data_IF_414617647302
#
_entry.id   IF_414617647302
#
_cell.length_a   1.000
_cell.length_b   1.000
_cell.length_c   1.000
_cell.angle_alpha   90.00
_cell.angle_beta   90.00
_cell.angle_gamma   90.00
#
_symmetry.space_group_name_H-M   'P 1'
#
loop_
_entity.id
_entity.type
_entity.pdbx_description
1 polymer ?
#
# COMPACT_ATOMS: atom_id res chain seq x y z
N UNK A 1 -78.22 10.79 -24.49
CA UNK A 1 -78.22 9.53 -24.28
C UNK A 1 -76.85 9.25 -22.88
N UNK A 2 -78.22 9.00 -22.26
CA UNK A 2 -77.73 8.85 -20.56
C UNK A 2 -77.02 8.25 -20.09
N UNK A 3 -76.22 8.85 -18.73
CA UNK A 3 -74.98 8.58 -17.84
C UNK A 3 -75.54 7.23 -16.85
N UNK A 4 -75.06 6.55 -16.27
CA UNK A 4 -74.48 6.48 -15.10
C UNK A 4 -75.55 4.91 -14.42
N UNK A 5 -74.83 4.80 -13.13
CA UNK A 5 -75.83 3.99 -12.22
C UNK A 5 -75.98 2.35 -11.43
N UNK A 6 -76.46 1.65 -11.22
CA UNK A 6 -75.20 1.44 -9.55
C UNK A 6 -76.03 0.21 -8.99
N UNK A 7 -75.00 -0.34 -8.73
CA UNK A 7 -75.32 -1.14 -6.80
C UNK A 7 -75.62 -2.22 -7.10
N UNK A 8 -75.02 -3.45 -6.24
CA UNK A 8 -76.32 -4.32 -6.00
C UNK A 8 -75.68 -5.64 -5.05
N UNK A 9 -74.73 -5.44 -4.57
CA UNK A 9 -73.71 -6.63 -3.77
C UNK A 9 -74.49 -8.18 -3.01
N UNK A 10 -74.59 -9.18 -3.13
CA UNK A 10 -74.83 -10.24 -2.03
C UNK A 10 -73.39 -10.89 -1.67
N UNK A 11 -73.03 -10.92 -0.39
CA UNK A 11 -71.90 -11.57 0.36
C UNK A 11 -72.74 -12.35 1.62
N UNK A 12 -71.87 -13.59 1.80
CA UNK A 12 -72.18 -14.61 2.48
C UNK A 12 -70.96 -15.14 2.30
N UNK A 13 -69.65 -14.60 2.96
CA UNK A 13 -69.13 -15.35 4.44
C UNK A 13 -68.33 -16.57 4.22
N UNK A 14 -67.20 -16.59 3.52
CA UNK A 14 -65.72 -16.62 5.33
C UNK A 14 -65.76 -18.35 5.70
N UNK A 15 -64.34 -18.49 5.31
CA UNK A 15 -63.35 -18.56 6.15
C UNK A 15 -62.02 -19.23 6.10
N UNK A 16 -60.71 -19.44 6.00
CA UNK A 16 -60.33 -18.72 7.10
C UNK A 16 -58.49 -18.29 6.32
N UNK A 17 -57.64 -17.43 6.50
CA UNK A 17 -56.68 -17.45 6.88
C UNK A 17 -55.46 -16.64 6.40
N UNK A 18 -55.13 -15.30 6.74
CA UNK A 18 -54.38 -14.36 6.45
C UNK A 18 -52.40 -14.42 5.75
N UNK A 19 -52.00 -13.81 5.30
CA UNK A 19 -51.88 -12.71 4.93
C UNK A 19 -50.46 -11.75 5.28
N UNK A 20 -49.87 -12.31 3.76
CA UNK A 20 -47.96 -11.61 4.19
C UNK A 20 -47.43 -10.82 2.82
N UNK A 21 -47.40 -9.54 2.60
CA UNK A 21 -46.83 -8.72 1.70
C UNK A 21 -45.66 -9.62 0.75
N UNK A 22 -46.00 -8.70 -0.49
CA UNK A 22 -44.88 -9.08 -1.07
C UNK A 22 -43.81 -8.10 -0.89
N UNK A 23 -42.61 -8.31 -0.68
CA UNK A 23 -40.98 -7.48 -0.28
C UNK A 23 -40.04 -7.78 -0.98
N UNK A 24 -39.95 -7.27 -2.38
CA UNK A 24 -38.70 -7.78 -3.28
C UNK A 24 -37.21 -7.85 -2.33
N UNK A 25 -36.99 -8.98 -2.02
CA UNK A 25 -35.43 -8.93 -1.10
C UNK A 25 -35.03 -9.11 -2.30
N UNK A 26 -33.79 -7.98 -2.16
CA UNK A 26 -32.23 -7.97 -3.07
C UNK A 26 -31.27 -9.41 -2.55
N UNK A 27 -31.19 -10.04 -3.41
CA UNK A 27 -30.70 -10.81 -3.21
C UNK A 27 -29.17 -10.42 -2.47
N UNK A 28 -29.28 -10.43 -0.93
CA UNK A 28 -27.49 -11.15 -0.24
C UNK A 28 -26.60 -11.85 -0.78
N UNK A 29 -25.32 -11.37 -1.17
CA UNK A 29 -24.05 -11.90 -1.55
C UNK A 29 -23.93 -13.12 -0.45
N UNK A 30 -24.03 -14.32 -0.81
CA UNK A 30 -23.97 -15.52 0.06
C UNK A 30 -22.85 -15.60 0.50
N UNK A 31 -21.97 -15.66 1.78
CA UNK A 31 -20.61 -15.70 2.54
C UNK A 31 -20.41 -17.10 1.64
N UNK A 32 -19.16 -16.86 1.21
CA UNK A 32 -18.38 -18.18 0.47
C UNK A 32 -18.18 -19.70 1.62
N UNK A 33 -18.86 -20.74 1.26
CA UNK A 33 -18.73 -21.50 2.29
C UNK A 33 -16.91 -22.09 1.59
N UNK A 34 -16.51 -23.19 3.11
CA UNK A 34 -14.92 -23.02 2.37
C UNK A 34 -14.59 -23.89 0.93
N UNK A 35 -15.50 -24.72 0.79
CA UNK A 35 -15.77 -25.50 -0.46
C UNK A 35 -15.87 -24.85 -1.81
N UNK A 36 -15.85 -23.38 -1.69
CA UNK A 36 -16.16 -22.63 -3.31
C UNK A 36 -14.95 -21.67 -3.09
N UNK A 37 -13.62 -21.57 -2.39
CA UNK A 37 -12.75 -20.97 -2.55
C UNK A 37 -11.97 -21.25 -3.98
N UNK A 38 -11.36 -21.25 -5.03
CA UNK A 38 -10.96 -20.91 -6.13
C UNK A 38 -9.60 -22.07 -5.80
N UNK A 39 -9.39 -23.16 -6.84
CA UNK A 39 -8.51 -24.26 -6.65
C UNK A 39 -6.78 -22.94 -6.75
N UNK A 40 -6.27 -22.99 -5.81
CA UNK A 40 -5.07 -22.11 -5.99
C UNK A 40 -3.91 -22.48 -7.46
N UNK A 41 -3.86 -21.44 -8.15
CA UNK A 41 -3.07 -21.98 -9.39
C UNK A 41 -1.48 -21.64 -8.80
N UNK A 42 -0.72 -22.17 -9.52
CA UNK A 42 1.11 -22.06 -9.41
C UNK A 42 1.40 -20.41 -9.19
N UNK A 43 2.41 -19.98 -8.70
CA UNK A 43 2.98 -18.76 -8.26
C UNK A 43 3.18 -18.75 -10.61
N UNK A 44 2.64 -17.65 -10.86
CA UNK A 44 3.80 -17.45 -12.52
C UNK A 44 4.83 -17.34 -12.37
N UNK A 45 6.27 -17.85 -12.89
CA UNK A 45 7.04 -17.53 -13.23
C UNK A 45 7.79 -16.36 -14.45
N UNK A 46 8.52 -15.82 -13.58
CA UNK A 46 9.22 -14.51 -14.34
C UNK A 46 10.71 -15.21 -15.04
N UNK A 47 11.49 -14.08 -14.79
CA UNK A 47 13.15 -13.51 -15.07
C UNK A 47 13.44 -12.75 -14.43
N UNK A 48 12.61 -12.02 -13.68
CA UNK A 48 13.05 -10.71 -13.51
C UNK A 48 12.55 -9.55 -14.02
N UNK A 49 12.37 -8.39 -13.91
CA UNK A 49 11.68 -7.26 -14.49
C UNK A 49 12.17 -6.01 -13.65
N UNK A 50 11.24 -5.12 -14.50
CA UNK A 50 11.79 -3.74 -13.43
C UNK A 50 10.27 -2.86 -12.79
N UNK A 51 9.32 -3.74 -13.24
CA UNK A 51 8.04 -3.52 -12.89
C UNK A 51 8.33 -3.37 -10.74
N UNK A 52 7.85 -2.06 -10.22
CA UNK A 52 8.08 -2.31 -8.60
C UNK A 52 7.02 -3.22 -8.13
N UNK A 53 7.54 -3.68 -6.95
CA UNK A 53 6.55 -4.95 -6.63
C UNK A 53 5.99 -6.29 -7.05
N UNK A 54 6.68 -6.49 -8.45
CA UNK A 54 6.79 -7.86 -8.74
C UNK A 54 8.07 -8.81 -8.24
N UNK A 55 7.45 -9.38 -7.00
CA UNK A 55 7.99 -10.68 -6.27
C UNK A 55 8.25 -12.09 -7.22
N UNK A 56 7.77 -12.02 -8.14
CA UNK A 56 8.06 -13.30 -9.02
C UNK A 56 8.79 -12.87 -10.16
N UNK A 57 9.30 -11.87 -10.74
CA UNK A 57 9.87 -11.14 -11.99
C UNK A 57 8.84 -11.68 -13.13
N UNK A 58 7.70 -11.55 -13.50
CA UNK A 58 7.09 -11.67 -14.02
C UNK A 58 7.06 -10.72 -15.14
N UNK A 59 7.01 -9.79 -14.92
CA UNK A 59 6.73 -8.23 -15.66
C UNK A 59 5.20 -7.44 -14.72
N UNK A 60 4.66 -8.27 -14.11
CA UNK A 60 3.34 -7.64 -13.11
C UNK A 60 3.52 -7.31 -12.47
N UNK A 61 2.82 -6.34 -11.51
CA UNK A 61 2.69 -5.94 -10.01
C UNK A 61 1.75 -6.35 -9.77
N UNK A 62 2.60 -7.07 -8.21
CA UNK A 62 1.94 -7.85 -7.54
C UNK A 62 1.19 -6.75 -6.56
N UNK A 63 0.49 -7.50 -5.12
CA UNK A 63 -0.55 -6.89 -4.36
C UNK A 63 -0.12 -7.27 -2.88
N UNK A 64 0.34 -6.59 -2.51
CA UNK A 64 1.13 -7.16 -0.56
C UNK A 64 -0.43 -6.62 0.18
N UNK A 65 -0.70 -7.63 0.95
CA UNK A 65 -1.74 -7.60 1.72
C UNK A 65 -1.00 -7.88 3.15
N UNK A 66 -0.65 -6.82 4.19
CA UNK A 66 0.11 -6.90 5.31
C UNK A 66 -1.10 -6.90 5.62
N UNK A 67 -2.21 -7.36 6.51
CA UNK A 67 -3.21 -8.07 7.42
C UNK A 67 -3.90 -8.80 6.42
N UNK A 68 -4.74 -9.74 7.28
CA UNK A 68 -5.37 -10.65 6.48
C UNK A 68 -6.56 -10.74 6.94
N UNK A 69 -7.75 -11.13 6.79
CA UNK A 69 -9.20 -11.55 7.81
C UNK A 69 -8.51 -13.19 8.58
N UNK A 70 -9.07 -13.01 9.88
CA UNK A 70 -8.80 -13.91 10.61
C UNK A 70 -9.95 -15.08 10.41
N UNK A 71 -9.48 -16.03 10.73
CA UNK A 71 -10.27 -17.36 10.94
C UNK A 71 -11.46 -17.32 12.02
N UNK A 72 -11.29 -16.73 12.96
CA UNK A 72 -11.92 -16.56 14.10
C UNK A 72 -11.88 -15.25 14.44
N UNK A 73 -13.25 -14.61 14.97
CA UNK A 73 -12.70 -13.69 16.18
C UNK A 73 -11.63 -13.58 16.73
N UNK A 74 -11.12 -12.86 17.28
CA UNK A 74 -9.92 -12.50 18.19
C UNK A 74 -8.80 -13.70 18.35
N UNK A 75 -8.75 -14.31 17.19
CA UNK A 75 -7.62 -14.77 16.87
C UNK A 75 -6.11 -14.00 16.31
N UNK A 76 -4.93 -14.68 16.14
CA UNK A 76 -4.32 -13.72 14.98
C UNK A 76 -4.44 -13.81 13.50
N UNK A 77 -3.61 -12.84 13.18
CA UNK A 77 -3.90 -12.82 11.81
C UNK A 77 -2.49 -14.08 11.44
N UNK A 78 -2.99 -14.48 10.05
CA UNK A 78 -2.37 -15.45 9.09
C UNK A 78 -1.08 -15.15 8.81
N UNK A 79 -0.71 -14.18 8.15
CA UNK A 79 0.54 -13.55 8.30
C UNK A 79 0.49 -12.89 6.89
N UNK A 80 1.22 -12.30 6.10
CA UNK A 80 1.08 -11.28 4.86
C UNK A 80 0.64 -12.25 3.36
N UNK A 81 -0.27 -11.96 2.78
CA UNK A 81 -0.93 -12.17 1.69
C UNK A 81 -0.37 -11.52 0.34
N UNK A 82 0.43 -12.24 -0.66
CA UNK A 82 0.77 -11.52 -1.89
C UNK A 82 0.13 -11.83 -2.55
N UNK A 83 -0.93 -11.45 -3.24
CA UNK A 83 -1.40 -11.47 -4.57
C UNK A 83 -0.86 -11.17 -6.13
N UNK A 84 -0.46 -12.44 -6.91
CA UNK A 84 0.65 -12.13 -8.19
C UNK A 84 -0.56 -11.21 -9.11
N UNK A 85 0.14 -10.73 -10.31
CA UNK A 85 -0.38 -9.94 -11.33
C UNK A 85 -0.01 -10.68 -12.24
N UNK A 86 -0.86 -10.51 -13.32
CA UNK A 86 -0.75 -10.76 -14.29
C UNK A 86 -1.18 -9.48 -15.62
N UNK A 87 -1.22 -10.06 -16.91
CA UNK A 87 -1.55 -8.74 -18.34
C UNK A 87 -3.35 -8.43 -18.42
N UNK A 88 -3.81 -9.38 -17.10
CA UNK A 88 -5.29 -9.15 -16.77
C UNK A 88 -5.87 -8.00 -15.50
N UNK A 89 -4.60 -7.94 -14.90
CA UNK A 89 -4.57 -7.65 -13.47
C UNK A 89 -4.56 -8.60 -12.63
N UNK A 90 -4.27 -8.43 -11.18
CA UNK A 90 -4.36 -9.22 -10.34
C UNK A 90 -5.01 -10.44 -10.04
N UNK A 91 -4.71 -11.85 -9.90
CA UNK A 91 -5.12 -12.75 -10.12
C UNK A 91 -4.89 -13.71 -8.69
N UNK A 92 -6.18 -13.56 -7.52
CA UNK A 92 -6.43 -14.05 -6.49
C UNK A 92 -6.42 -15.50 -6.76
N UNK A 93 -6.59 -16.34 -7.10
CA UNK A 93 -6.06 -17.90 -7.68
C UNK A 93 -4.57 -17.94 -7.63
N UNK A 94 -3.87 -16.59 -7.74
CA UNK A 94 -2.24 -17.06 -7.32
C UNK A 94 -1.47 -16.66 -6.50
N UNK A 95 -1.76 -17.08 -5.31
CA UNK A 95 -0.98 -16.47 -4.16
C UNK A 95 -0.42 -16.57 -3.12
N UNK A 96 0.83 -16.60 -2.90
CA UNK A 96 1.13 -16.74 -1.27
C UNK A 96 0.75 -16.39 -0.03
N UNK A 97 0.78 -17.00 0.75
CA UNK A 97 0.67 -16.95 2.85
C UNK A 97 2.13 -17.11 2.69
N UNK A 98 2.23 -15.66 3.52
CA UNK A 98 4.00 -15.16 4.19
C UNK A 98 3.73 -15.43 5.65
N UNK A 99 3.37 -16.55 5.99
CA UNK A 99 3.12 -16.54 7.81
C UNK A 99 4.72 -16.62 8.50
N UNK A 100 4.51 -16.13 9.57
CA UNK A 100 6.08 -16.25 10.48
C UNK A 100 6.64 -17.60 10.42
N UNK A 101 5.66 -18.71 10.84
CA UNK A 101 5.99 -20.40 10.80
C UNK A 101 6.62 -20.74 9.96
N UNK A 102 6.16 -20.16 8.53
CA UNK A 102 7.13 -21.13 7.21
C UNK A 102 7.69 -20.50 7.00
N UNK A 103 7.99 -18.72 7.00
CA UNK A 103 8.92 -18.30 6.12
C UNK A 103 10.39 -17.69 7.31
N UNK A 104 9.09 -17.62 8.59
CA UNK A 104 11.16 -16.29 9.32
C UNK A 104 12.00 -16.99 9.64
N UNK A 105 13.38 -16.12 9.27
CA UNK A 105 14.55 -16.33 10.67
C UNK A 105 13.88 -16.22 11.63
N UNK A 106 15.00 -17.25 12.04
CA UNK A 106 14.69 -17.87 13.66
C UNK A 106 16.09 -17.16 14.30
N UNK A 107 15.53 -16.13 15.63
CA UNK A 107 16.54 -15.25 16.27
C UNK A 107 16.45 -15.70 17.38
N UNK A 108 17.55 -16.66 17.71
CA UNK A 108 18.54 -17.68 19.03
C UNK A 108 17.19 -19.03 18.84
N UNK A 109 16.80 -19.26 17.89
CA UNK A 109 16.33 -20.47 17.89
C UNK A 109 14.80 -20.24 17.93
N UNK A 110 14.16 -19.06 18.24
CA UNK A 110 12.95 -18.71 18.29
C UNK A 110 12.80 -18.49 17.00
N UNK A 111 11.08 -18.51 16.85
CA UNK A 111 10.48 -17.82 15.43
C UNK A 111 9.89 -16.32 16.08
N UNK A 112 9.92 -15.43 15.13
CA UNK A 112 8.81 -14.30 15.98
C UNK A 112 6.98 -14.60 15.92
N UNK A 113 6.45 -13.53 16.26
CA UNK A 113 5.14 -14.14 16.63
C UNK A 113 4.67 -13.47 15.41
N UNK A 114 4.72 -12.23 14.71
CA UNK A 114 4.25 -11.41 13.66
C UNK A 114 5.18 -10.82 12.65
N UNK A 115 4.67 -10.95 11.63
CA UNK A 115 5.24 -10.13 10.18
C UNK A 115 4.28 -9.05 9.79
N UNK A 116 4.95 -7.29 9.38
CA UNK A 116 4.44 -6.60 8.93
C UNK A 116 5.21 -5.94 7.93
N UNK A 117 4.77 -6.15 6.97
CA UNK A 117 5.08 -5.94 5.70
C UNK A 117 5.35 -4.54 5.58
N UNK A 118 6.87 -3.99 5.28
CA UNK A 118 7.52 -2.30 5.88
C UNK A 118 7.49 -1.69 4.55
N UNK A 119 8.25 -2.33 3.18
CA UNK A 119 8.81 -2.01 2.40
C UNK A 119 9.02 -2.85 1.03
N UNK A 120 8.88 -2.85 0.60
CA UNK A 120 9.27 -3.53 -1.11
C UNK A 120 10.43 -2.73 -2.00
N UNK A 121 11.33 -3.46 -2.60
CA UNK A 121 12.30 -2.77 -3.45
C UNK A 121 13.21 -4.47 -3.66
N UNK A 122 14.26 -4.18 -5.50
CA UNK A 122 15.03 -5.53 -5.85
C UNK A 122 16.44 -5.14 -4.45
N UNK A 123 16.80 -4.92 -3.47
CA UNK A 123 17.39 -5.10 -2.58
C UNK A 123 19.15 -5.59 -3.42
N UNK A 124 19.44 -6.66 -3.81
CA UNK A 124 20.09 -7.31 -4.19
C UNK A 124 20.26 -7.20 -5.24
N UNK A 125 19.75 -6.77 -6.77
CA UNK A 125 19.64 -5.86 -7.43
C UNK A 125 19.60 -7.15 -9.04
N UNK A 126 18.58 -8.43 -8.59
CA UNK A 126 18.58 -9.50 -9.22
C UNK A 126 17.42 -9.67 -9.99
N UNK A 127 16.69 -8.78 -10.30
CA UNK A 127 15.30 -8.41 -11.12
C UNK A 127 13.87 -8.65 -10.44
N UNK A 128 14.07 -9.44 -9.22
CA UNK A 128 13.09 -9.81 -8.49
C UNK A 128 12.41 -8.73 -7.12
N UNK A 129 11.66 -7.99 -7.06
CA UNK A 129 11.16 -7.45 -5.93
C UNK A 129 11.25 -7.86 -4.57
N UNK A 130 12.23 -7.60 -3.53
CA UNK A 130 12.25 -8.20 -2.04
C UNK A 130 10.92 -7.40 -1.32
N UNK A 131 10.54 -8.35 -0.12
CA UNK A 131 10.02 -7.78 0.82
C UNK A 131 11.14 -7.67 1.83
N UNK A 132 10.90 -6.45 2.69
CA UNK A 132 11.05 -6.12 3.98
C UNK A 132 10.17 -6.15 4.76
N UNK A 133 10.37 -7.14 6.17
CA UNK A 133 9.53 -7.25 6.84
C UNK A 133 10.02 -6.78 8.32
N UNK A 134 9.27 -5.88 9.50
CA UNK A 134 9.01 -5.99 10.56
C UNK A 134 8.73 -7.22 11.08
N UNK A 135 9.37 -7.70 12.53
CA UNK A 135 8.95 -8.59 13.46
C UNK A 135 8.94 -8.73 14.87
N UNK A 136 7.91 -9.10 15.24
CA UNK A 136 7.67 -8.60 16.93
C UNK A 136 8.71 -9.66 17.34
N UNK A 137 9.24 -10.03 19.04
CA UNK A 137 10.32 -10.30 19.73
C UNK A 137 9.92 -11.70 19.01
N UNK A 138 11.11 -12.80 19.02
CA UNK A 138 12.39 -12.35 20.25
C UNK A 138 13.60 -12.06 19.17
N UNK A 139 14.56 -10.92 19.79
CA UNK A 139 15.51 -10.19 19.01
C UNK A 139 16.52 -11.02 20.01
N UNK A 140 17.73 -11.14 19.14
CA UNK A 140 18.99 -11.75 19.34
C UNK A 140 20.17 -10.70 20.29
N UNK A 141 19.39 -9.41 20.40
CA UNK A 141 20.05 -8.48 20.88
C UNK A 141 21.46 -8.17 20.18
N UNK A 142 21.89 -8.71 19.00
CA UNK A 142 22.84 -7.76 18.08
C UNK A 142 22.56 -6.43 17.57
N UNK A 143 23.05 -5.81 18.68
CA UNK A 143 22.47 -4.31 18.81
C UNK A 143 21.97 -3.53 20.20
N UNK A 144 22.07 -2.61 20.55
CA UNK A 144 21.47 -1.57 21.21
C UNK A 144 20.99 -0.56 19.90
N UNK A 145 20.04 -0.26 19.48
CA UNK A 145 18.79 -1.31 19.77
C UNK A 145 18.57 -2.80 19.26
N UNK A 146 17.55 -3.64 19.33
CA UNK A 146 18.03 -4.80 18.33
C UNK A 146 17.25 -4.36 16.84
N UNK A 147 17.64 -5.01 16.16
CA UNK A 147 16.93 -5.10 14.21
C UNK A 147 15.72 -5.64 14.64
N UNK A 148 14.32 -5.25 14.20
CA UNK A 148 13.49 -6.02 14.27
C UNK A 148 13.15 -6.43 12.86
N UNK A 149 13.78 -6.33 11.96
CA UNK A 149 13.86 -6.03 10.33
C UNK A 149 14.37 -7.81 9.60
N UNK A 150 13.65 -8.34 9.20
CA UNK A 150 14.12 -9.14 7.92
C UNK A 150 13.41 -9.13 6.42
N UNK A 151 14.55 -9.59 5.84
CA UNK A 151 14.67 -9.75 4.15
C UNK A 151 13.74 -10.96 3.68
N UNK A 152 12.63 -11.02 2.84
CA UNK A 152 12.08 -12.10 2.30
C UNK A 152 12.52 -11.87 0.77
N UNK A 153 13.37 -12.73 0.18
CA UNK A 153 13.97 -11.98 -1.40
C UNK A 153 13.13 -12.29 -2.45
N UNK A 154 13.06 -12.40 -3.56
CA UNK A 154 11.96 -12.35 -4.84
C UNK A 154 12.70 -13.75 -5.51
N UNK A 155 11.80 -14.54 -5.96
CA UNK A 155 12.51 -15.89 -7.00
C UNK A 155 11.59 -15.61 -8.15
N UNK A 156 11.66 -16.47 -9.29
CA UNK A 156 10.52 -16.95 -10.31
C UNK A 156 9.37 -18.09 -9.39
N UNK A 157 9.34 -18.50 -8.41
CA UNK A 157 8.40 -18.86 -7.48
C UNK A 157 7.68 -18.00 -6.54
N UNK A 158 8.05 -17.02 -6.53
CA UNK A 158 7.58 -15.71 -5.25
C UNK A 158 8.86 -15.51 -4.33
N UNK A 159 8.05 -15.07 -2.86
CA UNK A 159 8.80 -14.47 -1.99
C UNK A 159 9.56 -16.12 -1.36
N UNK A 160 10.98 -15.50 -1.21
CA UNK A 160 11.29 -16.98 0.10
C UNK A 160 11.43 -16.60 0.93
N UNK A 161 11.96 -17.21 2.07
CA UNK A 161 12.85 -17.64 3.30
C UNK A 161 13.28 -16.41 3.80
N UNK A 162 12.62 -15.74 5.16
CA UNK A 162 13.42 -14.46 5.49
C UNK A 162 14.68 -14.98 5.82
N UNK A 163 15.47 -13.88 5.93
CA UNK A 163 17.35 -13.67 6.32
C UNK A 163 17.42 -12.24 7.85
N UNK A 164 17.56 -12.37 8.36
CA UNK A 164 17.50 -10.98 9.16
C UNK A 164 18.36 -10.14 8.52
N UNK A 165 18.08 -8.87 8.19
CA UNK A 165 18.74 -7.44 8.02
C UNK A 165 20.40 -7.45 8.43
N UNK A 166 21.07 -7.23 8.39
CA UNK A 166 22.28 -6.71 8.96
C UNK A 166 22.57 -5.57 8.99
N UNK A 167 22.59 -4.75 9.55
CA UNK A 167 22.75 -3.63 10.29
C UNK A 167 24.20 -3.42 10.78
N UNK A 168 25.50 -2.78 10.18
CA UNK A 168 26.57 -3.02 10.49
C UNK A 168 27.15 -1.88 11.64
N UNK A 169 27.48 -1.98 12.72
CA UNK A 169 27.81 -1.77 14.04
C UNK A 169 28.13 -0.11 13.86
N UNK A 170 28.53 -0.04 12.66
CA UNK A 170 28.92 1.43 12.42
C UNK A 170 27.72 2.44 11.92
N UNK A 171 27.00 1.88 11.50
CA UNK A 171 25.53 2.54 11.01
C UNK A 171 25.00 2.84 12.22
N UNK A 172 24.84 2.12 13.25
CA UNK A 172 24.00 2.00 14.33
C UNK A 172 24.07 3.05 15.51
N UNK A 173 22.83 3.77 15.65
CA UNK A 173 23.14 4.90 16.65
C UNK A 173 21.98 4.89 18.35
N UNK A 174 22.23 5.02 19.46
CA UNK A 174 20.87 4.99 20.18
C UNK A 174 20.40 3.99 20.77
N UNK A 175 19.11 4.03 21.01
CA UNK A 175 18.45 2.76 21.53
C UNK A 175 16.88 2.53 20.85
N UNK A 176 16.45 3.44 19.80
CA UNK A 176 15.09 3.58 18.92
C UNK A 176 15.38 2.77 17.95
N UNK A 177 13.73 1.59 17.96
CA UNK A 177 13.71 0.37 17.25
C UNK A 177 14.02 1.03 15.73
N UNK A 178 15.10 0.34 14.78
CA UNK A 178 15.06 0.67 13.26
C UNK A 178 13.92 -0.08 12.46
N UNK A 179 12.81 0.37 12.72
CA UNK A 179 11.59 -0.46 12.06
C UNK A 179 11.02 0.18 10.98
N UNK A 180 11.69 1.24 10.76
CA UNK A 180 10.92 2.07 9.77
C UNK A 180 11.71 1.99 7.94
N UNK A 181 11.83 0.82 7.61
CA UNK A 181 12.95 0.92 6.12
C UNK A 181 12.39 1.80 5.20
N UNK A 182 12.80 2.32 4.67
CA UNK A 182 12.63 3.56 3.19
C UNK A 182 13.84 3.16 1.96
N UNK A 183 13.54 2.40 1.01
CA UNK A 183 14.53 2.10 0.31
C UNK A 183 14.09 3.30 -1.34
N UNK A 184 15.07 3.48 -1.82
CA UNK A 184 15.61 4.17 -2.88
C UNK A 184 17.08 3.92 -3.57
N UNK A 185 17.34 4.65 -4.48
CA UNK A 185 18.74 5.31 -5.65
C UNK A 185 19.22 6.41 -4.64
N UNK A 186 19.07 6.24 -3.29
CA UNK A 186 20.09 7.72 -2.67
C UNK A 186 21.19 8.23 -3.69
N UNK A 187 22.03 7.30 -3.51
CA UNK A 187 23.38 8.03 -3.74
C UNK A 187 23.80 7.70 -5.60
N UNK A 188 22.69 7.41 -6.25
CA UNK A 188 22.42 7.19 -7.51
C UNK A 188 23.51 6.52 -8.44
N UNK A 189 23.74 5.62 -8.30
CA UNK A 189 24.43 3.94 -8.52
C UNK A 189 23.82 3.06 -8.61
N UNK A 190 22.45 3.13 -9.08
CA UNK A 190 21.47 2.27 -9.49
C UNK A 190 21.52 0.85 -8.58
N UNK A 191 21.66 0.87 -7.41
CA UNK A 191 20.95 -0.18 -6.82
C UNK A 191 20.67 0.54 -5.68
N UNK A 192 19.10 -0.31 -5.11
CA UNK A 192 18.54 -0.06 -4.06
C UNK A 192 19.49 0.14 -2.57
N UNK A 193 19.06 1.90 -1.87
CA UNK A 193 19.83 1.55 -0.93
C UNK A 193 18.40 1.04 0.25
N UNK A 194 18.95 1.02 1.48
CA UNK A 194 18.37 1.27 2.83
C UNK A 194 18.31 2.52 3.42
N UNK A 195 17.60 3.11 3.81
CA UNK A 195 17.48 4.33 5.30
C UNK A 195 16.54 3.84 6.32
N UNK A 196 17.05 3.50 7.29
CA UNK A 196 16.09 3.21 8.32
C UNK A 196 16.25 4.65 9.81
N UNK A 197 15.78 4.36 10.63
CA UNK A 197 15.24 5.52 11.89
C UNK A 197 16.66 4.97 12.53
N UNK A 198 17.20 5.77 13.44
CA UNK A 198 18.16 5.10 14.48
C UNK A 198 18.29 5.18 15.94
N UNK A 199 18.09 6.58 15.73
CA UNK A 199 17.47 7.33 17.38
C UNK A 199 17.63 8.74 17.55
N UNK A 200 16.53 9.09 17.77
CA UNK A 200 16.17 11.05 17.56
C UNK A 200 16.27 11.25 16.22
N UNK A 201 16.82 12.42 16.16
CA UNK A 201 17.52 13.15 14.54
C UNK A 201 18.56 12.84 14.12
N UNK A 202 18.28 11.38 13.72
CA UNK A 202 19.57 10.16 12.95
C UNK A 202 18.86 9.51 12.24
N UNK A 203 19.56 9.14 11.21
CA UNK A 203 19.03 7.98 10.14
C UNK A 203 20.36 7.23 9.91
N UNK A 204 19.66 5.78 9.52
CA UNK A 204 21.11 4.69 9.30
C UNK A 204 20.93 4.38 7.94
N UNK A 205 21.91 4.85 7.34
CA UNK A 205 22.21 4.69 5.33
C UNK A 205 23.08 3.54 5.88
N UNK A 206 22.14 2.22 4.46
CA UNK A 206 23.04 0.89 3.96
C UNK A 206 22.53 1.37 2.73
N UNK A 207 24.06 1.29 2.23
CA UNK A 207 24.28 1.27 0.42
C UNK A 207 23.94 0.17 0.19
N UNK A 208 23.12 -0.11 -0.78
CA UNK A 208 23.11 -1.44 -1.95
C UNK A 208 24.29 -1.51 -2.67
N UNK A 209 23.94 -2.85 -3.89
CA UNK A 209 22.93 -3.96 -3.88
C UNK A 209 23.66 -4.29 -2.18
N UNK A 210 22.61 -5.58 -1.66
CA UNK A 210 22.85 -5.98 -0.31
C UNK A 210 22.98 -7.64 -0.93
N UNK A 211 23.87 -8.02 -0.45
CA UNK A 211 23.72 -9.58 -0.76
C UNK A 211 22.68 -10.65 -0.19
N UNK A 212 22.50 -11.86 -0.81
CA UNK A 212 21.54 -12.96 -0.24
C UNK A 212 21.46 -13.30 1.08
N UNK A 213 22.40 -12.50 2.40
CA UNK A 213 22.33 -12.52 3.55
C UNK A 213 21.79 -11.49 4.38
N UNK A 214 21.40 -10.41 3.50
CA UNK A 214 20.67 -9.06 3.78
C UNK A 214 21.57 -7.70 4.33
N UNK A 215 23.12 -8.23 3.45
CA UNK A 215 23.91 -7.13 4.13
C UNK A 215 24.55 -6.53 3.16
N UNK A 216 24.66 -4.87 3.53
CA UNK A 216 25.05 -4.11 2.79
C UNK A 216 26.09 -4.07 2.09
N UNK A 217 26.33 -3.72 0.96
CA UNK A 217 27.81 -2.97 0.43
C UNK A 217 28.63 -2.11 1.37
N UNK A 218 27.89 -0.98 1.51
CA UNK A 218 28.60 -0.52 2.36
C UNK A 218 27.72 0.46 3.20
N UNK A 219 28.02 1.13 4.50
CA UNK A 219 27.34 2.10 5.55
C UNK A 219 28.45 2.58 6.36
N UNK A 220 28.55 3.89 6.41
CA UNK A 220 28.90 4.79 7.41
C UNK A 220 28.62 4.75 8.73
N UNK A 221 28.57 6.04 9.14
CA UNK A 221 28.18 6.65 10.30
C UNK A 221 26.54 7.07 10.04
N UNK A 222 25.66 6.76 11.49
CA UNK A 222 24.57 7.71 10.95
C UNK A 222 24.52 8.94 10.45
N UNK A 223 23.70 9.50 9.47
CA UNK A 223 23.70 10.69 8.94
C UNK A 223 22.65 11.92 9.84
N UNK A 224 22.71 12.96 10.03
CA UNK A 224 22.17 13.77 10.43
C UNK A 224 20.90 13.82 9.84
N UNK A 225 19.28 14.62 10.32
CA UNK A 225 18.32 14.00 9.70
C UNK A 225 17.04 15.54 10.63
N UNK A 226 16.65 15.92 9.37
CA UNK A 226 15.35 16.94 10.06
C UNK A 226 14.31 16.41 11.10
N UNK A 227 14.31 15.28 10.74
CA UNK A 227 13.23 14.32 11.69
C UNK A 227 13.95 13.01 12.07
N UNK A 228 12.54 12.50 12.54
CA UNK A 228 13.09 11.16 13.16
C UNK A 228 12.59 9.78 12.55
N UNK A 229 11.53 9.76 11.82
CA UNK A 229 10.73 9.31 10.74
C UNK A 229 10.77 9.03 9.68
N UNK A 230 11.70 8.40 8.80
CA UNK A 230 11.72 8.14 7.34
C UNK A 230 10.19 7.54 6.82
N UNK A 231 9.94 8.23 5.98
CA UNK A 231 8.60 7.88 5.13
C UNK A 231 8.72 7.65 3.89
N UNK A 232 8.14 6.94 3.40
CA UNK A 232 8.45 6.00 2.23
C UNK A 232 7.11 6.38 1.30
N UNK A 233 6.99 6.09 -0.22
CA UNK A 233 7.96 5.30 -0.86
C UNK A 233 9.25 7.16 -0.92
N UNK A 234 10.54 6.44 -1.71
CA UNK A 234 11.37 7.26 -1.89
C UNK A 234 10.92 8.00 -3.59
N UNK A 235 10.98 8.92 -3.81
CA UNK A 235 10.99 9.58 -5.30
C UNK A 235 12.28 10.55 -5.24
N UNK A 236 12.77 10.54 -6.50
CA UNK A 236 13.25 11.80 -7.02
C UNK A 236 12.81 12.85 -7.67
N UNK A 237 12.98 13.81 -6.77
CA UNK A 237 11.38 15.42 -6.53
C UNK A 237 11.71 16.24 -7.28
N UNK A 238 13.55 16.31 -7.73
CA UNK A 238 13.69 16.96 -8.22
C UNK A 238 14.20 17.33 -9.48
N UNK A 239 14.26 15.92 -9.72
CA UNK A 239 15.02 15.07 -10.98
C UNK A 239 16.55 15.52 -11.54
N UNK A 240 17.45 15.25 -10.40
CA UNK A 240 18.87 14.89 -10.06
C UNK A 240 19.17 13.66 -10.69
N UNK A 241 18.55 12.50 -10.36
CA UNK A 241 18.88 11.19 -10.33
C UNK A 241 19.47 10.70 -9.50
N UNK A 242 18.58 11.11 -8.30
CA UNK A 242 18.78 10.66 -7.44
C UNK A 242 17.33 10.28 -6.55
N UNK A 243 17.41 9.69 -5.98
CA UNK A 243 15.76 9.26 -4.92
C UNK A 243 15.91 10.26 -3.38
N UNK A 244 15.31 10.88 -3.17
CA UNK A 244 14.58 11.83 -2.34
C UNK A 244 13.98 11.44 -1.31
N UNK A 245 14.21 11.34 -0.18
CA UNK A 245 13.19 10.87 0.70
C UNK A 245 12.60 11.98 1.91
N UNK A 246 10.67 11.47 2.54
CA UNK A 246 10.05 12.17 3.06
C UNK A 246 10.51 12.12 4.75
N UNK A 247 10.99 12.96 5.64
CA UNK A 247 11.52 12.84 7.40
C UNK A 247 10.47 13.61 8.09
N UNK A 248 9.44 12.44 8.90
CA UNK A 248 8.80 13.16 9.88
C UNK A 248 9.49 13.73 11.00
N UNK A 249 8.55 14.83 11.59
CA UNK A 249 9.40 15.04 12.44
C UNK A 249 9.36 14.07 14.14
N UNK A 250 7.47 13.51 13.77
CA UNK A 250 7.50 12.69 14.89
C UNK A 250 6.42 11.91 14.25
N UNK A 251 5.98 10.41 14.39
CA UNK A 251 4.61 9.91 14.78
C UNK A 251 3.70 10.35 14.85
N UNK A 252 2.42 10.28 14.03
CA UNK A 252 1.09 11.07 13.91
C UNK A 252 1.13 12.37 13.13
N UNK A 253 0.52 13.23 14.07
CA UNK A 253 0.43 14.85 13.15
C UNK A 253 1.51 15.23 13.32
N UNK A 254 1.84 15.64 12.19
CA UNK A 254 3.74 16.26 12.28
C UNK A 254 4.22 16.86 11.48
N UNK A 255 5.05 17.73 11.40
CA UNK A 255 5.54 18.39 10.52
C UNK A 255 6.72 17.72 9.90
N UNK A 256 6.94 17.42 8.37
CA UNK A 256 8.03 16.77 7.75
C UNK A 256 8.79 17.54 6.72
N UNK A 257 9.78 17.38 6.44
CA UNK A 257 10.30 17.50 5.59
C UNK A 257 11.52 16.49 4.35
N UNK A 258 11.32 17.23 3.08
CA UNK A 258 12.02 16.49 1.65
C UNK A 258 13.64 16.39 2.26
N UNK A 259 13.90 15.02 2.19
CA UNK A 259 15.56 15.27 2.19
C UNK A 259 16.34 14.51 0.99
N UNK A 260 17.04 15.48 0.64
CA UNK A 260 17.38 15.21 -1.61
C UNK A 260 18.51 14.76 -1.06
N UNK A 261 18.68 13.59 -1.96
CA UNK A 261 19.87 12.57 -2.32
C UNK A 261 20.75 13.28 -3.33
N UNK A 262 22.06 12.45 -2.73
CA UNK A 262 23.05 12.65 -3.63
C UNK A 262 24.58 12.09 -3.22
N UNK A 263 25.31 12.17 -3.83
CA UNK A 263 26.44 11.41 -3.61
C UNK A 263 26.77 10.68 -2.36
N UNK A 264 26.74 11.31 -1.38
CA UNK A 264 26.99 11.33 0.25
C UNK A 264 25.39 10.37 0.55
N UNK A 265 24.48 10.43 -0.19
CA UNK A 265 23.22 9.98 0.44
C UNK A 265 22.02 11.25 0.64
N UNK A 266 21.14 10.33 1.76
CA UNK A 266 20.09 11.55 1.50
C UNK A 266 20.49 12.61 3.12
N UNK A 267 21.31 13.74 2.36
CA UNK A 267 21.88 14.31 4.11
C UNK A 267 21.68 15.97 3.94
N UNK A 268 21.19 16.13 2.89
CA UNK A 268 20.58 17.94 2.38
C UNK A 268 18.89 18.09 2.73
N UNK A 269 18.69 18.81 3.59
CA UNK A 269 17.12 19.22 3.28
C UNK A 269 16.88 19.83 2.44
N UNK A 270 15.88 19.56 1.78
CA UNK A 270 15.25 20.19 0.47
C UNK A 270 14.44 20.96 0.89
N UNK A 271 12.79 20.57 1.10
CA UNK A 271 12.38 21.51 1.47
C UNK A 271 10.91 21.19 2.89
N UNK A 272 10.68 22.05 3.46
CA UNK A 272 10.00 21.78 4.90
C UNK A 272 8.28 21.91 4.45
N UNK A 273 7.91 20.50 4.82
CA UNK A 273 6.46 20.49 4.79
C UNK A 273 5.64 20.93 5.71
N UNK A 274 4.48 21.42 5.69
CA UNK A 274 3.63 21.78 6.61
C UNK A 274 3.28 20.43 7.68
N UNK A 275 2.63 20.36 8.68
CA UNK A 275 2.17 20.17 9.73
C UNK A 275 1.16 18.76 9.06
N UNK A 276 0.73 18.01 8.97
CA UNK A 276 0.05 16.80 8.51
C UNK A 276 0.21 15.49 9.48
N UNK A 277 -0.94 14.17 8.40
CA UNK A 277 -1.03 13.48 9.22
C UNK A 277 -0.37 12.47 8.11
N UNK A 278 -0.31 12.72 6.98
CA UNK A 278 0.05 11.77 5.05
C UNK A 278 0.02 12.65 4.19
N UNK A 279 1.51 12.03 3.69
CA UNK A 279 1.88 12.61 2.40
C UNK A 279 1.86 11.72 1.54
N UNK A 280 0.98 12.30 0.28
CA UNK A 280 1.59 11.49 -1.22
C UNK A 280 2.72 12.66 -1.59
N UNK A 281 3.41 11.80 -2.48
CA UNK A 281 4.22 12.74 -3.56
C UNK A 281 3.55 12.46 -4.98
N UNK A 282 3.75 13.23 -5.81
CA UNK A 282 3.13 13.19 -7.28
C UNK A 282 3.21 14.40 -8.03
N UNK A 283 3.07 14.00 -9.71
CA UNK A 283 3.16 15.06 -10.82
C UNK A 283 1.68 15.60 -11.11
N UNK A 284 1.29 16.66 -9.81
CA UNK A 284 -0.32 17.71 -10.30
C UNK A 284 -0.64 18.90 -10.19
N UNK A 285 0.91 19.30 -10.85
CA UNK A 285 1.36 20.50 -10.80
C UNK A 285 1.45 20.69 -12.23
N UNK A 286 2.71 22.37 -12.24
CA UNK A 286 2.77 22.52 -13.80
C UNK A 286 3.99 22.15 -14.21
N UNK A 287 4.98 22.05 -13.11
CA UNK A 287 6.14 21.94 -13.39
C UNK A 287 7.17 20.79 -13.88
N UNK A 288 8.01 20.34 -13.90
CA UNK A 288 8.42 18.92 -13.83
C UNK A 288 8.43 18.13 -12.58
N UNK A 289 8.83 19.31 -11.62
CA UNK A 289 9.01 18.61 -9.85
C UNK A 289 7.92 17.93 -9.73
N UNK A 290 8.24 16.64 -8.83
CA UNK A 290 6.86 16.17 -7.98
C UNK A 290 6.53 17.39 -6.94
N UNK A 291 5.26 17.06 -6.57
CA UNK A 291 4.61 17.57 -6.00
C UNK A 291 4.34 16.70 -4.66
N UNK A 292 4.11 17.82 -3.24
CA UNK A 292 3.61 16.76 -2.29
C UNK A 292 2.20 17.63 -2.30
N UNK A 293 1.23 16.63 -1.46
CA UNK A 293 0.16 16.67 -1.06
C UNK A 293 0.19 16.41 0.28
N UNK A 294 -0.15 17.15 1.24
CA UNK A 294 -0.01 16.91 3.09
C UNK A 294 -1.43 16.90 3.63
N UNK A 295 -1.68 15.57 3.98
CA UNK A 295 -3.34 15.48 4.49
C UNK A 295 -3.14 15.93 5.88
N UNK A 296 -4.13 16.75 6.19
CA UNK A 296 -4.79 17.01 7.58
C UNK A 296 -6.32 16.52 7.68
N UNK A 297 -6.65 16.90 8.52
CA UNK A 297 -8.48 16.79 9.41
C UNK A 297 -9.20 17.85 8.43
N UNK A 298 -8.16 19.12 8.23
CA UNK A 298 -9.14 19.72 8.10
C UNK A 298 -8.76 19.93 6.35
N UNK A 299 -7.94 21.07 5.44
CA UNK A 299 -7.77 21.29 4.25
C UNK A 299 -6.50 20.57 3.84
N UNK A 300 -6.35 19.86 2.16
CA UNK A 300 -5.31 19.38 2.17
C UNK A 300 -3.78 20.50 2.00
N UNK A 301 -3.30 20.65 2.55
CA UNK A 301 -1.90 21.41 2.36
C UNK A 301 -1.05 21.15 1.16
N UNK A 302 -0.93 21.74 -0.21
CA UNK A 302 0.16 21.61 -1.76
C UNK A 302 1.11 22.53 -1.74
N UNK A 303 2.19 21.80 -2.39
CA UNK A 303 3.70 22.15 -2.18
C UNK A 303 3.87 21.72 -3.60
N UNK A 304 3.84 22.72 -4.82
CA UNK A 304 3.82 22.50 -6.03
C UNK A 304 5.99 22.77 -6.51
N UNK A 305 5.68 21.77 -7.46
CA UNK A 305 7.29 22.07 -8.01
C UNK A 305 8.74 21.86 -6.77
N UNK A 306 8.78 20.81 -5.78
CA UNK A 306 9.60 20.74 -5.02
C UNK A 306 11.12 20.86 -5.19
N UNK A 307 11.85 21.16 -4.80
CA UNK A 307 11.76 21.84 -3.61
C UNK A 307 11.84 23.45 -3.26
N UNK A 308 11.77 23.87 -4.55
CA UNK A 308 11.57 25.34 -4.51
C UNK A 308 9.88 25.67 -4.64
N UNK A 309 8.63 25.07 -3.29
CA UNK A 309 7.50 24.73 -3.86
C UNK A 309 7.11 26.28 -3.39
N UNK A 310 5.68 26.19 -4.60
CA UNK A 310 4.92 27.07 -4.89
C UNK A 310 3.73 26.61 -3.93
N UNK A 311 2.74 27.59 -2.67
CA UNK A 311 1.79 27.12 -1.83
C UNK A 311 0.36 27.21 -2.39
N UNK A 312 0.02 25.62 -2.08
CA UNK A 312 -1.68 26.28 -2.18
C UNK A 312 -2.24 25.03 -1.23
N UNK A 313 -4.11 25.09 -1.47
CA UNK A 313 -4.60 24.08 -0.57
C UNK A 313 -5.76 23.80 -1.59
N UNK A 314 -6.34 22.44 -1.21
CA UNK A 314 -7.19 21.55 -2.01
C UNK A 314 -8.40 21.73 -0.76
N UNK A 315 -9.83 22.60 -1.21
CA UNK A 315 -10.65 22.35 0.02
C UNK A 315 -11.22 20.89 -0.08
N UNK A 316 -10.79 19.76 0.54
CA UNK A 316 -10.84 18.81 0.82
C UNK A 316 -10.11 18.18 2.16
N UNK A 317 -11.08 17.70 2.55
CA UNK A 317 -9.94 16.88 4.47
C UNK A 317 -9.50 15.31 3.64
N UNK A 318 -8.27 15.12 3.81
CA UNK A 318 -7.79 13.80 3.56
C UNK A 318 -6.78 13.43 4.14
N UNK A 319 -7.16 12.05 5.17
CA UNK A 319 -6.01 12.11 6.33
C UNK A 319 -5.15 11.19 6.06
N UNK A 320 -5.66 10.01 4.93
CA UNK A 320 -4.83 9.35 4.01
C UNK A 320 -4.73 9.80 2.45
N UNK A 321 -3.53 9.52 1.82
CA UNK A 321 -2.85 10.17 0.40
C UNK A 321 -2.77 9.13 -0.37
N UNK A 322 -2.63 9.03 -1.51
CA UNK A 322 -1.81 8.20 -2.12
C UNK A 322 -2.03 9.30 -3.76
N UNK A 323 -0.70 8.80 -4.55
CA UNK A 323 -0.75 9.90 -6.10
C UNK A 323 -0.35 8.52 -6.74
N UNK A 324 -1.33 8.50 -8.47
CA UNK A 324 -0.76 7.57 -9.49
C UNK A 324 -1.44 8.59 -10.83
N UNK A 325 -1.10 7.93 -11.58
CA UNK A 325 -1.64 8.50 -13.32
C UNK A 325 -2.81 7.35 -13.69
N UNK A 326 -3.85 7.55 -13.33
CA UNK A 326 -4.84 6.40 -13.74
C UNK A 326 -5.60 7.38 -14.73
N UNK A 327 -5.78 8.16 -15.20
CA UNK A 327 -5.91 8.30 -16.82
C UNK A 327 -4.69 8.59 -18.33
N UNK A 328 -3.12 8.20 -17.64
CA UNK A 328 -1.84 7.74 -18.43
C UNK A 328 -1.82 8.99 -19.57
N UNK A 329 -2.02 10.37 -18.54
CA UNK A 329 -1.83 12.21 -19.16
C UNK A 329 -0.27 12.02 -18.75
N UNK A 330 0.38 11.52 -17.92
CA UNK A 330 1.65 12.13 -17.27
C UNK A 330 1.27 12.87 -16.39
N UNK A 331 0.78 13.56 -15.56
CA UNK A 331 0.22 13.79 -14.20
C UNK A 331 -0.30 13.04 -13.15
N UNK A 332 -0.32 12.95 -11.90
CA UNK A 332 -0.57 12.11 -11.00
C UNK A 332 -2.03 12.45 -10.88
N UNK A 333 -3.18 11.54 -10.40
CA UNK A 333 -4.10 11.80 -9.66
C UNK A 333 -3.82 12.04 -8.21
N UNK A 334 -4.45 12.85 -7.15
CA UNK A 334 -4.45 12.48 -6.34
C UNK A 334 -5.41 11.61 -5.72
N UNK A 335 -5.52 10.45 -5.27
CA UNK A 335 -6.37 9.52 -3.78
C UNK A 335 -7.05 10.68 -2.45
N UNK A 336 -7.66 10.44 -1.91
CA UNK A 336 -8.18 10.86 -0.79
C UNK A 336 -9.03 9.71 0.13
N UNK A 337 -8.38 9.21 1.09
CA UNK A 337 -9.51 8.25 1.44
C UNK A 337 -9.97 8.84 3.24
N UNK A 338 -11.09 9.11 3.68
CA UNK A 338 -11.72 10.18 4.44
C UNK A 338 -12.88 9.23 4.59
N UNK A 339 -13.35 9.86 4.77
CA UNK A 339 -15.42 9.80 5.16
C UNK A 339 -15.80 8.98 3.88
N UNK A 340 -15.56 9.72 2.34
CA UNK A 340 -15.00 9.02 1.13
C UNK A 340 -14.00 9.09 0.51
N UNK A 341 -13.92 7.40 -0.36
CA UNK A 341 -12.83 7.56 -0.92
C UNK A 341 -12.95 8.48 -2.84
N UNK A 342 -11.96 9.67 -2.61
CA UNK A 342 -12.39 9.94 -3.33
C UNK A 342 -11.02 10.20 -4.19
N UNK A 343 -10.75 10.35 -6.04
CA UNK A 343 -9.81 10.84 -6.94
C UNK A 343 -9.69 12.32 -7.54
N UNK A 344 -8.69 12.90 -7.19
CA UNK A 344 -8.83 14.33 -7.67
C UNK A 344 -7.73 14.12 -9.03
N UNK A 345 -8.18 14.77 -10.29
CA UNK A 345 -7.49 14.68 -11.06
C UNK A 345 -6.59 15.86 -11.19
N UNK A 346 -5.26 15.06 -12.01
CA UNK A 346 -4.01 16.50 -11.75
C UNK A 346 -4.35 17.11 -13.35
N UNK A 347 -3.69 18.01 -12.96
CA UNK A 347 -3.90 19.10 -14.06
C UNK A 347 -2.85 20.05 -13.57
N UNK A 348 -2.27 20.25 -15.33
CA UNK A 348 -1.15 21.75 -15.06
C UNK A 348 -1.60 22.78 -14.57
N UNK A 349 -3.05 22.98 -14.11
CA UNK A 349 -3.33 23.92 -13.49
C UNK A 349 -3.53 23.81 -11.96
N UNK A 350 -2.93 22.65 -11.37
CA UNK A 350 -2.83 22.05 -9.96
C UNK A 350 -4.26 21.31 -9.72
N UNK A 351 -4.47 20.75 -8.28
CA UNK A 351 -5.14 19.98 -8.09
C UNK A 351 -6.44 20.55 -7.65
N UNK A 352 -8.00 20.34 -7.73
CA UNK A 352 -8.95 20.97 -7.37
C UNK A 352 -9.89 20.57 -7.07
N UNK A 353 -11.66 20.57 -6.32
CA UNK A 353 -12.54 19.67 -6.38
C UNK A 353 -13.30 19.73 -7.81
N UNK A 354 -12.81 20.26 -8.92
CA UNK A 354 -13.31 20.43 -9.83
C UNK A 354 -13.35 18.81 -10.80
N UNK A 355 -14.17 17.76 -10.91
CA UNK A 355 -14.22 17.00 -11.86
C UNK A 355 -13.45 15.92 -10.92
N UNK A 356 -13.21 15.99 -9.65
CA UNK A 356 -13.14 14.62 -9.19
C UNK A 356 -14.10 13.31 -9.21
N UNK A 357 -13.75 12.29 -8.91
CA UNK A 357 -14.75 11.22 -8.88
C UNK A 357 -14.55 10.49 -7.31
N UNK A 358 -16.04 10.65 -6.96
CA UNK A 358 -16.03 9.51 -5.75
C UNK A 358 -16.44 7.84 -6.48
N UNK A 359 -15.38 7.33 -5.28
CA UNK A 359 -15.49 5.64 -5.75
C UNK A 359 -15.99 5.45 -4.71
N UNK A 360 -17.02 4.57 -5.32
CA UNK A 360 -18.18 3.85 -4.45
C UNK A 360 -17.79 1.76 -4.18
N UNK A 361 -17.07 1.63 -3.29
CA UNK A 361 -16.67 0.57 -2.86
C UNK A 361 -17.84 -0.98 -2.36
N UNK A 362 -18.20 -1.73 -3.31
CA UNK A 362 -18.96 -2.81 -3.76
C UNK A 362 -19.30 -3.39 -2.47
N UNK A 363 -18.63 -2.92 -1.47
CA UNK A 363 -19.26 -3.86 -0.03
C UNK A 363 -19.20 -2.46 1.45
N UNK A 364 -20.23 -2.64 2.02
CA UNK A 364 -20.56 -1.75 3.17
C UNK A 364 -19.38 -1.99 4.02
N UNK A 365 -18.69 -1.07 4.80
CA UNK A 365 -18.06 -1.77 6.07
C UNK A 365 -16.98 -0.23 5.84
N UNK A 366 -15.35 -0.70 6.65
CA UNK A 366 -14.56 0.48 6.84
C UNK A 366 -13.90 0.53 5.85
N UNK A 367 -13.53 1.29 5.07
CA UNK A 367 -12.86 1.24 3.26
C UNK A 367 -11.17 1.71 3.92
N UNK A 368 -10.64 1.06 3.36
CA UNK A 368 -8.26 1.60 3.27
C UNK A 368 -8.56 1.07 1.46
N UNK A 369 -7.28 2.54 1.36
CA UNK A 369 -6.98 2.42 0.34
C UNK A 369 -5.90 1.21 0.48
N UNK A 370 -5.51 0.17 -0.27
CA UNK A 370 -4.53 -0.80 -0.20
C UNK A 370 -2.97 -0.34 -1.15
N UNK A 371 -3.07 -0.10 -2.43
CA UNK A 371 -2.88 0.19 -3.06
C UNK A 371 -2.55 1.33 -4.26
N UNK A 372 -2.08 1.70 -5.04
CA UNK A 372 -2.25 2.34 -6.61
C UNK A 372 -1.07 1.88 -7.00
N UNK A 373 -1.01 0.96 -8.48
CA UNK A 373 -0.20 0.99 -9.32
C UNK A 373 -1.01 0.14 -10.53
N UNK A 374 -0.27 -0.04 -11.69
CA UNK A 374 -0.56 -0.38 -12.83
C UNK A 374 -0.26 -2.02 -13.26
N UNK A 375 -1.33 -3.19 -12.54
CA UNK A 375 -1.18 -4.12 -12.37
C UNK A 375 -1.89 -5.11 -13.21
N UNK A 376 -2.34 -4.55 -14.03
CA UNK A 376 -2.34 -5.31 -15.54
C UNK A 376 -2.00 -4.87 -16.81
N UNK A 377 -0.25 -3.62 -16.88
CA UNK A 377 0.39 -3.34 -17.81
C UNK A 377 -0.08 -2.57 -18.54
N UNK A 378 -1.14 -1.79 -18.81
CA UNK A 378 -1.60 -1.00 -19.40
C UNK A 378 -1.52 0.71 -19.51
N UNK A 379 -0.37 0.48 -18.95
CA UNK A 379 0.30 2.02 -18.49
C UNK A 379 -0.62 3.17 -18.00
N UNK A 380 -1.50 2.66 -17.38
CA UNK A 380 -2.13 3.18 -16.21
C UNK A 380 -2.28 2.77 -15.22
N UNK A 381 -2.06 3.96 -13.49
CA UNK A 381 -1.96 3.23 -12.59
C UNK A 381 -3.73 2.08 -12.40
N UNK A 382 -3.64 1.49 -11.67
CA UNK A 382 -4.98 1.17 -11.27
C UNK A 382 -5.28 1.41 -9.32
N UNK A 383 -6.48 1.01 -8.74
CA UNK A 383 -6.84 1.76 -7.80
C UNK A 383 -7.11 -0.08 -6.92
N UNK A 384 -6.26 -0.32 -5.49
CA UNK A 384 -6.91 -1.27 -5.12
C UNK A 384 -7.55 -0.96 -3.87
N UNK A 385 -8.78 -1.49 -3.36
CA UNK A 385 -8.99 -0.86 -1.62
C UNK A 385 -9.68 -2.36 -0.97
N UNK A 386 -9.36 -1.83 0.45
CA UNK A 386 -10.36 -3.21 0.89
C UNK A 386 -11.08 -2.35 2.08
N UNK A 387 -12.48 -3.37 1.67
CA UNK A 387 -13.52 -2.96 2.93
C UNK A 387 -13.48 -3.96 4.02
N UNK A 388 -13.56 -3.51 5.23
CA UNK A 388 -13.26 -4.87 5.97
C UNK A 388 -15.07 -4.58 7.07
N UNK A 389 -15.48 -5.73 7.15
CA UNK A 389 -16.65 -5.89 7.80
C UNK A 389 -16.76 -6.96 9.03
N UNK A 390 -15.74 -6.37 9.72
CA UNK A 390 -15.45 -6.66 11.20
C UNK A 390 -14.00 -7.38 11.43
N UNK A 391 -13.82 -8.23 11.95
CA UNK A 391 -12.52 -9.38 11.83
C UNK A 391 -12.56 -10.49 11.21
N UNK A 392 -13.19 -11.18 10.40
CA UNK A 392 -13.29 -12.31 9.71
C UNK A 392 -13.81 -12.54 8.38
N UNK A 393 -14.15 -11.00 7.92
CA UNK A 393 -14.98 -10.44 6.47
C UNK A 393 -14.33 -9.38 5.69
N UNK A 394 -13.78 -9.31 4.93
CA UNK A 394 -13.95 -8.22 3.73
C UNK A 394 -14.24 -8.59 2.87
N UNK A 395 -13.62 -7.76 2.12
CA UNK A 395 -13.43 -7.37 0.13
C UNK A 395 -12.71 -6.21 -0.41
N UNK A 396 -11.35 -7.25 -0.80
CA UNK A 396 -10.74 -6.90 -2.08
C UNK A 396 -11.18 -6.16 -3.41
N UNK A 397 -11.50 -5.06 -3.73
CA UNK A 397 -11.47 -4.55 -4.48
C UNK A 397 -10.81 -3.74 -5.88
N UNK A 398 -10.29 -4.36 -7.42
CA UNK A 398 -9.20 -3.39 -7.67
C UNK A 398 -10.12 -2.45 -8.83
N UNK A 399 -9.91 -1.67 -9.16
CA UNK A 399 -11.01 -0.45 -9.99
C UNK A 399 -9.57 -0.07 -11.31
N UNK A 400 -9.72 -0.42 -12.51
CA UNK A 400 -8.83 0.13 -13.20
C UNK A 400 -8.62 1.42 -13.80
N UNK A 401 -7.20 1.85 -13.80
CA UNK A 401 -7.64 3.54 -14.29
C UNK A 401 -7.80 3.44 -15.91
N UNK A 402 -8.86 4.54 -16.32
CA UNK A 402 -9.37 4.88 -17.30
C UNK A 402 -9.05 6.60 -17.94
N UNK A 403 -8.95 6.31 -19.03
CA UNK A 403 -8.67 7.71 -19.17
C UNK A 403 -9.79 9.23 -19.51
N UNK A 404 -11.10 8.18 -19.25
CA UNK A 404 -12.33 9.24 -18.91
C UNK A 404 -12.76 8.51 -17.71
N UNK A 405 -12.71 8.92 -16.71
CA UNK A 405 -13.05 9.09 -15.52
C UNK A 405 -12.07 8.79 -13.93
N UNK A 406 -11.16 8.41 -14.39
CA UNK A 406 -9.95 8.41 -13.89
C UNK A 406 -9.55 7.26 -13.47
N UNK A 407 -10.71 6.76 -13.14
CA UNK A 407 -10.88 4.70 -12.04
C UNK A 407 -12.19 4.23 -13.23
N UNK A 408 -12.57 3.12 -13.18
CA UNK A 408 -13.50 2.18 -13.48
C UNK A 408 -14.84 2.59 -12.97
N UNK A 409 -16.13 2.10 -13.29
CA UNK A 409 -17.24 2.52 -12.55
C UNK A 409 -17.58 0.92 -11.25
N UNK A 410 -17.14 0.00 -12.37
CA UNK A 410 -17.10 -1.04 -11.45
C UNK A 410 -15.84 -1.52 -11.34
N UNK A 411 -15.19 -2.41 -10.46
CA UNK A 411 -13.95 -3.66 -10.20
C UNK A 411 -13.80 -4.24 -11.22
N UNK A 412 -12.53 -4.00 -11.60
CA UNK A 412 -12.61 -5.38 -12.40
C UNK A 412 -12.04 -6.40 -11.85
N UNK A 413 -11.60 -6.54 -10.50
CA UNK A 413 -11.65 -8.35 -9.91
C UNK A 413 -11.87 -7.71 -8.79
N UNK A 414 -12.45 -8.81 -7.67
CA UNK A 414 -13.01 -8.56 -6.40
C UNK A 414 -12.96 -9.83 -5.68
N UNK A 415 -11.93 -10.18 -4.54
CA UNK A 415 -11.89 -10.73 -4.04
C UNK A 415 -12.07 -10.82 -2.29
N UNK A 416 -11.29 -11.94 -1.15
CA UNK A 416 -11.73 -12.01 -0.02
C UNK A 416 -9.91 -12.30 0.77
N UNK A 417 -9.69 -11.70 1.35
CA UNK A 417 -8.55 -12.27 2.09
C UNK A 417 -8.82 -13.65 2.72
N UNK A 418 -9.95 -14.43 3.40
CA UNK A 418 -10.26 -15.16 3.78
C UNK A 418 -9.46 -16.44 2.52
N UNK A 419 -9.31 -16.44 1.13
CA UNK A 419 -9.17 -17.39 0.35
C UNK A 419 -7.27 -17.64 1.04
N UNK A 420 -6.83 -16.94 1.76
CA UNK A 420 -5.56 -17.44 1.86
C UNK A 420 -5.11 -18.29 3.12
N UNK A 421 -6.78 -17.98 4.25
CA UNK A 421 -7.29 -19.19 5.01
C UNK A 421 -7.28 -20.24 4.77
N UNK A 422 -8.08 -20.67 3.55
CA UNK A 422 -8.00 -21.89 3.05
C UNK A 422 -6.42 -23.15 2.71
N UNK A 423 -6.55 -23.63 3.74
CA UNK A 423 -5.51 -24.59 3.69
C UNK A 423 -4.40 -24.50 4.37
N UNK A 424 -4.59 -23.25 5.69
CA UNK A 424 -3.36 -22.97 6.42
C UNK A 424 -3.58 -23.94 7.86
N UNK A 425 -4.06 -24.70 7.45
CA UNK A 425 -4.18 -26.02 9.02
C UNK A 425 -3.21 -27.14 8.30
N UNK A 426 -2.28 -27.35 7.47
CA UNK A 426 -1.38 -28.45 6.40
C UNK A 426 -0.35 -28.40 7.48
#
# INVERSE_FOLDING_TARGET
MCTAAAIGSTLLLAACGPGGDAGAGAAHPTPVQIADAPAELPVPHGKGSKTPDDFNGDGHRDLVLDALVKAQSHTDDAGIGVVYGSARGLAPDARQLISPVRYAARTKGQLPAVFDAEASCDLDKDGFTDLIVSTDPPYDGQGRPPVPLQVLFGSPGGLTHAVTLTVPAAARFGNDWPDQPVCGDFDGDGAEDLVLHASGERLSYLRGPFSRKAAPRAAGAPVPSPGEFPTGPAADVNRDGYDDLVVRAAEGTSKASVVLGGPDGPTRTGAALPEGIDIALGRFGRGADLDAAVGAMGETALRYDLPAATRATLASPGSMLDAADFDGDGLSELVSSGSQLRVFRGRTTGLSTAGMVTVAPPAHGTTRVLAVGDFDGDGRADLAVRTYRGETKDTVAVYRGVKKGLVGADPAVTFSSSEFLAGADG
#
